data_IF_544154033842
#
_entry.id   IF_544154033842
#
_cell.length_a   1.000
_cell.length_b   1.000
_cell.length_c   1.000
_cell.angle_alpha   90.00
_cell.angle_beta   90.00
_cell.angle_gamma   90.00
#
_symmetry.space_group_name_H-M   'P 1'
#
loop_
_entity.id
_entity.type
_entity.pdbx_description
1 polymer ?
#
# COMPACT_ATOMS: atom_id res chain seq x y z
N UNK A 1 3.29 -4.76 -28.46
CA UNK A 1 3.73 -3.72 -27.40
C UNK A 1 2.96 -3.61 -25.87
N UNK A 2 3.54 -4.50 -25.53
CA UNK A 2 3.05 -4.58 -23.68
C UNK A 2 3.20 -3.27 -23.45
N UNK A 3 1.94 -2.84 -22.98
CA UNK A 3 2.42 -1.85 -22.29
C UNK A 3 2.14 -2.64 -20.91
N UNK A 4 3.55 -2.44 -20.10
CA UNK A 4 4.09 -3.23 -18.93
C UNK A 4 3.28 -2.66 -17.83
N UNK A 5 1.91 -2.55 -17.60
CA UNK A 5 1.42 -2.13 -16.35
C UNK A 5 1.97 -2.93 -15.22
N UNK A 6 2.67 -2.49 -14.25
CA UNK A 6 3.18 -1.24 -14.05
C UNK A 6 3.79 -1.45 -12.73
N UNK A 7 5.65 -1.43 -12.66
CA UNK A 7 5.68 -1.99 -11.68
C UNK A 7 6.31 -0.56 -10.25
N UNK A 8 5.23 -0.32 -9.89
CA UNK A 8 4.78 0.46 -8.95
C UNK A 8 5.62 1.33 -8.20
N UNK A 9 6.91 1.76 -7.93
CA UNK A 9 7.86 1.69 -7.01
C UNK A 9 7.58 3.46 -6.30
N UNK A 10 6.95 2.60 -5.26
CA UNK A 10 6.33 4.04 -4.26
C UNK A 10 7.10 3.74 -2.55
N UNK A 11 8.51 2.95 -2.96
CA UNK A 11 9.50 2.51 -1.89
C UNK A 11 10.12 4.00 -1.04
N UNK A 12 9.99 4.29 0.05
CA UNK A 12 10.87 5.26 1.08
C UNK A 12 9.60 6.56 0.71
N UNK A 13 9.05 6.53 -0.22
CA UNK A 13 7.22 7.46 -0.28
C UNK A 13 7.03 7.67 0.63
N UNK A 14 5.95 9.08 1.35
CA UNK A 14 5.46 9.42 1.96
C UNK A 14 3.90 9.79 1.11
N UNK A 15 3.36 8.22 1.52
CA UNK A 15 1.79 7.86 1.02
C UNK A 15 0.59 7.79 2.35
N UNK A 16 1.17 8.93 3.40
CA UNK A 16 0.43 8.82 4.83
C UNK A 16 -1.41 9.74 4.28
N UNK A 17 -2.55 9.06 4.61
CA UNK A 17 -4.03 9.67 4.67
C UNK A 17 -4.40 9.53 3.03
N UNK A 18 -3.11 8.46 2.01
CA UNK A 18 -4.14 8.60 0.95
C UNK A 18 -5.71 6.92 1.08
N UNK A 19 -6.10 6.79 0.82
CA UNK A 19 -7.47 6.46 0.60
C UNK A 19 -6.91 5.29 -0.84
N UNK A 20 -6.42 4.23 -0.48
CA UNK A 20 -6.26 3.51 -1.50
C UNK A 20 -7.34 2.38 -1.48
N UNK A 21 -8.48 2.83 -0.91
CA UNK A 21 -10.17 1.96 -0.93
C UNK A 21 -10.20 1.25 -2.38
N UNK A 22 -10.58 0.22 -2.68
CA UNK A 22 -11.20 -0.60 -3.90
C UNK A 22 -10.20 -0.38 -5.17
N UNK A 23 -9.06 0.32 -4.93
CA UNK A 23 -7.88 -0.08 -5.90
C UNK A 23 -7.13 -1.55 -5.81
N UNK A 24 -6.60 -1.40 -7.33
CA UNK A 24 -6.03 -2.90 -7.70
C UNK A 24 -4.51 -2.81 -7.58
N UNK A 25 -3.68 -3.17 -7.14
CA UNK A 25 -2.56 -2.73 -7.43
C UNK A 25 -1.87 -4.33 -7.68
N UNK A 26 -0.85 -4.33 -8.69
CA UNK A 26 0.01 -5.76 -8.94
C UNK A 26 1.54 -5.26 -9.02
N UNK A 27 2.16 -5.93 -8.56
CA UNK A 27 3.58 -5.41 -8.43
C UNK A 27 4.02 -4.32 -7.81
N UNK A 28 3.49 -3.67 -6.46
CA UNK A 28 3.90 -2.53 -5.86
C UNK A 28 4.58 -2.60 -4.80
N UNK A 29 5.64 -1.71 -5.10
CA UNK A 29 6.96 -1.98 -3.94
C UNK A 29 6.60 -0.56 -3.07
N UNK A 30 6.07 -0.72 -2.04
CA UNK A 30 6.01 0.11 -0.58
C UNK A 30 7.23 -0.21 0.54
N UNK A 31 8.03 -0.54 0.51
CA UNK A 31 9.00 -0.64 0.85
C UNK A 31 9.86 0.77 1.86
N UNK A 32 10.00 0.51 2.83
CA UNK A 32 10.23 1.76 3.45
C UNK A 32 9.51 2.90 3.28
N UNK A 33 8.35 2.69 2.79
CA UNK A 33 6.88 3.58 2.95
C UNK A 33 6.49 4.31 3.82
N UNK A 34 5.90 5.38 3.97
CA UNK A 34 5.29 6.22 5.53
C UNK A 34 3.82 5.61 4.91
N UNK A 35 3.26 5.11 5.60
CA UNK A 35 1.85 4.61 5.54
C UNK A 35 0.67 4.95 6.84
N UNK A 36 0.99 5.65 7.32
CA UNK A 36 0.16 6.51 8.28
C UNK A 36 -0.59 7.09 8.28
N UNK A 37 -1.70 6.33 8.74
CA UNK A 37 -3.25 7.18 8.25
C UNK A 37 -3.52 6.63 6.63
N UNK A 38 -3.45 5.51 5.97
CA UNK A 38 -3.67 5.18 4.49
C UNK A 38 -4.89 4.32 5.14
N UNK A 39 -5.70 4.14 3.78
CA UNK A 39 -7.04 3.62 4.03
C UNK A 39 -6.67 2.09 2.75
N UNK A 40 -7.32 0.89 3.47
CA UNK A 40 -7.09 -0.22 2.65
C UNK A 40 -8.10 -1.38 2.23
N UNK A 41 -9.45 -0.14 2.12
CA UNK A 41 -10.58 -0.97 2.11
C UNK A 41 -11.11 -1.32 1.19
N UNK A 42 -11.31 -3.27 1.09
CA UNK A 42 -11.70 -3.86 -0.40
C UNK A 42 -10.54 -3.54 -1.34
N UNK A 43 -9.19 -3.38 -0.97
CA UNK A 43 -8.24 -3.29 -2.06
C UNK A 43 -7.28 -4.44 -2.34
N UNK A 44 -7.33 -4.81 -3.58
CA UNK A 44 -6.75 -6.02 -4.19
C UNK A 44 -5.38 -6.11 -4.35
N UNK A 45 -4.41 -6.72 -3.76
CA UNK A 45 -2.93 -6.47 -3.93
C UNK A 45 -2.56 -8.04 -4.21
N UNK A 46 -1.58 -8.00 -5.53
CA UNK A 46 -0.93 -9.12 -5.53
C UNK A 46 0.40 -8.70 -6.30
N UNK A 47 1.82 -9.31 -5.45
CA UNK A 47 3.03 -9.34 -5.52
C UNK A 47 3.43 -7.83 -4.90
N UNK A 48 2.94 -7.65 -3.60
CA UNK A 48 3.26 -6.39 -2.62
C UNK A 48 4.37 -6.14 -1.87
N UNK A 49 5.24 -5.44 -2.07
CA UNK A 49 6.22 -5.51 -1.05
C UNK A 49 6.01 -4.45 -0.10
N UNK A 50 5.46 -5.00 1.24
CA UNK A 50 5.71 -4.47 1.99
C UNK A 50 6.81 -4.30 3.45
N UNK A 51 7.95 -4.53 3.09
CA UNK A 51 9.14 -4.41 3.94
C UNK A 51 9.51 -3.83 4.83
N UNK A 52 9.56 -3.43 5.78
CA UNK A 52 9.70 -2.14 6.46
C UNK A 52 9.32 -1.01 6.66
N UNK A 53 7.66 -1.27 6.25
CA UNK A 53 6.80 0.12 6.07
C UNK A 53 7.31 0.86 7.78
N UNK A 54 7.71 2.26 7.58
CA UNK A 54 7.19 3.32 8.85
C UNK A 54 6.27 4.04 9.10
N UNK A 55 5.62 2.77 9.74
CA UNK A 55 4.15 3.13 10.32
C UNK A 55 3.86 3.46 11.69
N UNK A 56 3.95 4.75 11.79
CA UNK A 56 3.73 5.21 13.37
C UNK A 56 2.86 5.34 13.95
N UNK A 57 1.93 4.58 13.17
CA UNK A 57 0.27 4.35 13.60
C UNK A 57 -0.48 3.85 12.38
N UNK A 58 -0.33 2.87 11.92
CA UNK A 58 -1.39 1.83 11.31
C UNK A 58 -2.51 1.26 11.99
N UNK A 59 -3.21 1.55 12.82
CA UNK A 59 -4.64 1.50 13.22
C UNK A 59 -5.23 0.23 12.39
N UNK A 60 -4.55 -0.84 12.41
CA UNK A 60 -5.66 -1.95 12.16
C UNK A 60 -6.13 -1.84 13.03
N UNK A 61 -7.27 -1.23 12.66
CA UNK A 61 -9.04 -1.70 13.59
C UNK A 61 -8.70 -3.35 12.91
N UNK A 62 -8.11 -4.42 14.02
CA UNK A 62 -8.85 -5.62 13.69
C UNK A 62 -10.08 -5.53 13.59
N UNK A 63 -10.70 -5.86 12.83
CA UNK A 63 -12.20 -6.37 13.01
C UNK A 63 -12.58 -7.01 14.22
N UNK A 64 -12.96 -6.56 15.30
CA UNK A 64 -13.63 -7.25 16.78
C UNK A 64 -14.49 -7.86 15.63
N UNK A 65 -15.21 -9.06 15.97
CA UNK A 65 -16.15 -9.45 15.38
C UNK A 65 -18.00 -8.99 16.28
#
# INVERSE_FOLDING_TARGET
MDRNTEDFNLSHSNVSGIDFSHSNFKNINLSSSKLSGCIFDDVSFEDIDLSFPTCATLSLNKYDQ
#
